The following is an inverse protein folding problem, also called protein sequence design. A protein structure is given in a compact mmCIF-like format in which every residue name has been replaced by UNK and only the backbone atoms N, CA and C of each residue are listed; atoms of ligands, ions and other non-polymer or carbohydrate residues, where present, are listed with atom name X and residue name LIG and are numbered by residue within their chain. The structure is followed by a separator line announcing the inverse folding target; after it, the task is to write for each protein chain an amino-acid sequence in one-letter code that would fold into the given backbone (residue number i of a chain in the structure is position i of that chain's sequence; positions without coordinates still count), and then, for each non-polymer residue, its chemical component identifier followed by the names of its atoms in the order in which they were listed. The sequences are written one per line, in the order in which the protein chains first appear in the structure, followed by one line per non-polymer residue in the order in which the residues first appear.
data_IF_973095417460
#
_entry.id   IF_973095417460
#
_cell.length_a   1.000
_cell.length_b   1.000
_cell.length_c   1.000
_cell.angle_alpha   90.00
_cell.angle_beta   90.00
_cell.angle_gamma   90.00
#
_symmetry.space_group_name_H-M   'P 1'
#
loop_
_entity.id
_entity.type
_entity.pdbx_description
1 polymer ?
#
# COMPACT_ATOMS: atom_id res chain seq x y z
N UNK A 1 22.98 69.46 -20.07
CA UNK A 1 21.87 68.35 -21.30
C UNK A 1 23.28 67.19 -20.88
N UNK A 2 24.62 66.85 -21.12
CA UNK A 2 24.71 66.06 -21.08
C UNK A 2 25.16 64.79 -19.65
N UNK A 3 24.91 66.20 -18.44
CA UNK A 3 25.08 65.88 -16.96
C UNK A 3 23.62 65.31 -16.60
N UNK A 4 22.57 65.24 -16.70
CA UNK A 4 20.81 64.77 -16.91
C UNK A 4 21.10 63.89 -17.47
N UNK A 5 21.31 63.30 -19.22
CA UNK A 5 21.35 61.98 -19.92
C UNK A 5 22.63 61.47 -18.94
N UNK A 6 23.08 61.82 -18.39
CA UNK A 6 24.46 60.36 -17.41
C UNK A 6 23.43 59.96 -16.13
N UNK A 7 22.76 60.94 -15.63
CA UNK A 7 21.91 60.96 -14.42
C UNK A 7 20.72 59.76 -14.89
N UNK A 8 20.24 60.21 -15.90
CA UNK A 8 19.40 59.31 -16.12
C UNK A 8 19.69 57.68 -16.31
N UNK A 9 21.16 57.50 -17.43
CA UNK A 9 21.14 56.39 -17.81
C UNK A 9 21.98 55.58 -16.56
N UNK A 10 22.53 56.29 -15.96
CA UNK A 10 23.38 55.65 -13.94
C UNK A 10 21.74 55.34 -13.21
N UNK A 11 20.50 55.74 -12.95
CA UNK A 11 19.65 55.34 -12.92
C UNK A 11 19.02 54.35 -13.09
N UNK A 12 18.42 54.16 -14.69
CA UNK A 12 17.93 53.16 -15.42
C UNK A 12 19.04 52.17 -15.10
N UNK A 13 20.48 52.14 -15.10
CA UNK A 13 21.23 50.82 -14.88
C UNK A 13 20.89 50.52 -13.43
N UNK A 14 20.70 51.19 -12.49
CA UNK A 14 20.79 50.82 -11.14
C UNK A 14 19.23 49.94 -11.01
N UNK A 15 18.15 50.82 -11.70
CA UNK A 15 16.66 49.89 -11.89
C UNK A 15 16.78 48.58 -12.15
N UNK A 16 17.93 48.52 -13.44
CA UNK A 16 17.81 46.73 -13.84
C UNK A 16 18.82 46.00 -13.38
N UNK A 17 19.50 46.76 -12.80
CA UNK A 17 20.65 45.53 -12.04
C UNK A 17 19.95 44.98 -10.38
N UNK A 18 19.15 45.87 -10.07
CA UNK A 18 18.53 45.46 -8.95
C UNK A 18 17.09 44.02 -9.16
N UNK A 19 16.61 44.47 -10.08
CA UNK A 19 16.03 43.29 -10.73
C UNK A 19 16.47 41.68 -10.99
N UNK A 20 17.85 41.96 -10.82
CA UNK A 20 18.39 40.76 -11.32
C UNK A 20 18.45 40.25 -9.86
N UNK A 21 18.66 40.65 -8.48
CA UNK A 21 18.92 40.25 -7.60
C UNK A 21 17.50 39.82 -6.70
N UNK A 22 16.42 39.32 -7.27
CA UNK A 22 15.26 38.71 -7.36
C UNK A 22 15.27 37.67 -7.80
N UNK A 23 16.17 37.03 -9.00
CA UNK A 23 16.73 35.55 -9.36
C UNK A 23 17.46 35.36 -8.51
N UNK A 24 18.20 35.33 -8.37
CA UNK A 24 19.15 34.92 -6.69
C UNK A 24 18.27 34.63 -5.59
N UNK A 25 17.10 34.06 -5.59
CA UNK A 25 15.99 33.80 -4.68
C UNK A 25 16.96 33.00 -4.01
N UNK A 26 16.70 32.72 -2.57
CA UNK A 26 17.75 31.68 -1.95
C UNK A 26 17.21 30.66 -2.26
N UNK A 27 18.86 29.85 -2.69
CA UNK A 27 18.90 28.14 -2.19
C UNK A 27 17.50 28.96 -0.78
N UNK A 28 16.18 28.50 -0.79
CA UNK A 28 16.03 26.88 -0.37
C UNK A 28 17.08 25.99 -0.55
N UNK A 29 17.11 25.58 0.60
CA UNK A 29 18.06 24.52 0.77
C UNK A 29 16.34 23.60 0.86
N UNK A 30 15.88 23.24 -0.09
CA UNK A 30 15.26 21.95 -0.32
C UNK A 30 15.79 21.11 0.34
N UNK A 31 15.70 20.47 1.38
CA UNK A 31 16.59 19.96 2.45
C UNK A 31 16.46 18.40 1.77
N UNK A 32 17.36 17.84 1.20
CA UNK A 32 16.82 17.09 0.91
C UNK A 32 15.98 15.63 1.91
N UNK A 33 15.09 15.06 1.34
CA UNK A 33 14.28 14.69 2.29
C UNK A 33 14.55 13.37 2.23
N UNK A 34 15.30 13.47 4.40
CA UNK A 34 15.97 12.66 4.55
C UNK A 34 15.33 11.26 4.30
N UNK A 35 15.56 9.95 3.70
CA UNK A 35 14.30 8.83 4.17
C UNK A 35 15.33 8.52 4.87
N UNK A 36 14.28 8.61 6.34
CA UNK A 36 15.12 7.96 7.78
C UNK A 36 14.93 6.37 7.86
N UNK A 37 13.91 5.83 6.63
CA UNK A 37 14.20 4.04 7.23
C UNK A 37 13.41 3.54 6.09
N UNK A 38 13.48 2.04 6.00
CA UNK A 38 12.03 1.18 5.09
C UNK A 38 11.81 0.66 5.41
N UNK A 39 10.22 0.68 4.70
CA UNK A 39 8.93 0.24 5.22
C UNK A 39 8.75 -0.67 4.18
N UNK A 40 8.45 -2.53 4.64
CA UNK A 40 8.07 -2.83 3.66
C UNK A 40 6.74 -3.64 4.09
N UNK A 41 5.87 -3.74 2.99
CA UNK A 41 4.32 -4.01 3.16
C UNK A 41 3.94 -4.55 2.70
N UNK A 42 2.75 -5.86 3.20
CA UNK A 42 2.53 -6.91 2.20
C UNK A 42 1.49 -6.34 0.87
N UNK A 43 0.77 -5.83 0.71
CA UNK A 43 -0.33 -5.34 0.04
C UNK A 43 -0.16 -3.92 -0.42
N UNK A 44 -1.05 -3.25 -1.65
CA UNK A 44 -0.87 -2.10 -2.01
C UNK A 44 -1.53 -1.46 -0.86
N UNK A 45 -2.85 -1.30 -0.70
CA UNK A 45 -3.73 -0.71 0.12
C UNK A 45 -2.94 -0.31 1.67
N UNK A 46 -2.40 -1.30 1.99
CA UNK A 46 -1.07 -0.86 3.53
C UNK A 46 -0.03 -0.14 3.03
N UNK A 47 0.56 0.07 1.79
CA UNK A 47 1.20 0.68 1.28
C UNK A 47 0.55 2.21 1.02
N UNK A 48 -0.51 2.45 0.85
CA UNK A 48 -1.07 3.63 0.55
C UNK A 48 -1.42 4.34 2.22
N UNK A 49 -1.76 3.36 3.11
CA UNK A 49 -2.29 3.97 4.69
C UNK A 49 -0.62 4.56 4.78
N UNK A 50 0.12 3.91 4.73
CA UNK A 50 1.48 4.20 5.04
C UNK A 50 2.50 5.05 4.62
N UNK A 51 1.95 5.15 3.37
CA UNK A 51 2.87 6.49 2.44
C UNK A 51 2.03 7.74 3.15
N UNK A 52 0.54 7.55 3.56
CA UNK A 52 -0.01 8.44 3.47
C UNK A 52 0.01 9.32 4.77
N UNK A 53 0.60 8.28 5.53
CA UNK A 53 1.00 8.76 7.30
C UNK A 53 2.84 9.68 7.19
N UNK A 54 3.60 8.87 6.55
CA UNK A 54 4.52 8.55 6.07
C UNK A 54 5.20 10.08 5.46
N UNK A 55 4.60 10.34 3.84
CA UNK A 55 5.01 11.25 3.39
C UNK A 55 6.28 10.46 2.59
N UNK A 56 7.32 11.45 2.33
CA UNK A 56 8.47 11.52 1.54
C UNK A 56 9.48 11.52 2.66
N UNK A 57 9.49 10.58 4.25
CA UNK A 57 10.01 9.99 5.01
C UNK A 57 10.44 8.66 5.11
N UNK A 58 10.20 8.04 4.88
CA UNK A 58 10.24 6.85 4.80
C UNK A 58 10.02 6.02 3.32
N UNK A 59 11.19 4.94 3.21
CA UNK A 59 10.63 4.67 1.65
C UNK A 59 10.15 3.31 2.10
N UNK A 60 8.79 3.55 0.97
CA UNK A 60 7.57 2.28 1.62
C UNK A 60 7.82 1.39 0.28
N UNK A 61 7.72 0.27 0.46
CA UNK A 61 8.21 -1.17 -0.64
C UNK A 61 7.62 -2.28 -0.43
N UNK A 62 6.53 -2.55 -1.22
CA UNK A 62 5.44 -3.63 -1.17
C UNK A 62 6.60 -4.83 -1.55
N UNK A 63 6.44 -5.88 -0.77
CA UNK A 63 7.00 -6.91 -1.11
C UNK A 63 6.99 -8.02 -2.29
N UNK A 64 5.31 -8.13 -2.44
CA UNK A 64 4.93 -9.03 -3.46
C UNK A 64 5.02 -8.17 -4.93
N UNK A 65 4.95 -8.67 -6.08
CA UNK A 65 4.76 -8.52 -7.46
C UNK A 65 3.70 -7.65 -7.55
N UNK A 66 3.48 -7.25 -8.64
CA UNK A 66 2.26 -6.80 -9.15
C UNK A 66 0.85 -7.51 -9.04
N UNK A 67 1.41 -8.76 -9.80
CA UNK A 67 0.82 -9.70 -10.96
C UNK A 67 0.59 -10.98 -10.34
N UNK A 68 0.68 -11.11 -8.68
CA UNK A 68 0.35 -12.63 -7.75
C UNK A 68 -0.36 -11.81 -7.03
N UNK A 69 -1.79 -12.62 -6.50
CA UNK A 69 -2.80 -12.42 -5.57
C UNK A 69 -1.92 -12.77 -4.15
N UNK A 70 -1.53 -11.53 -3.49
CA UNK A 70 -1.30 -11.33 -2.29
C UNK A 70 -1.50 -13.02 -1.22
N UNK A 71 -2.47 -13.60 -1.32
CA UNK A 71 -2.36 -15.11 -0.70
C UNK A 71 -1.98 -15.91 -1.27
N UNK A 72 -1.89 -16.01 -2.68
CA UNK A 72 -0.99 -17.06 -3.31
C UNK A 72 0.45 -16.83 -3.63
N UNK A 73 0.88 -15.53 -2.86
CA UNK A 73 1.90 -15.25 -3.24
C UNK A 73 3.19 -16.06 -2.29
N UNK A 74 3.90 -16.49 -2.86
CA UNK A 74 5.07 -17.23 -1.87
C UNK A 74 6.80 -16.36 -2.09
N UNK A 75 7.06 -15.82 -0.57
CA UNK A 75 8.07 -15.41 -0.69
C UNK A 75 9.46 -15.99 -1.20
N UNK A 76 10.25 -15.64 -2.01
CA UNK A 76 11.50 -16.09 -2.62
C UNK A 76 12.63 -15.67 -1.42
N UNK A 77 13.76 -16.27 -1.32
CA UNK A 77 15.04 -16.31 -0.53
C UNK A 77 15.07 -14.71 -0.86
N UNK A 78 15.50 -13.78 -2.14
CA UNK A 78 15.65 -12.14 -2.13
C UNK A 78 14.21 -11.81 -1.41
N UNK A 79 13.14 -11.52 -1.14
CA UNK A 79 12.34 -11.41 -0.44
C UNK A 79 12.36 -11.63 0.96
N UNK A 80 12.76 -12.47 1.52
CA UNK A 80 13.23 -12.68 2.72
C UNK A 80 14.68 -11.77 3.22
N UNK A 81 15.30 -11.63 2.43
CA UNK A 81 16.55 -10.71 2.56
C UNK A 81 16.28 -9.44 2.38
N UNK A 82 15.09 -8.53 1.73
CA UNK A 82 14.64 -7.44 1.61
C UNK A 82 13.68 -7.63 2.88
N UNK A 83 12.98 -7.99 3.37
CA UNK A 83 12.15 -8.12 4.24
C UNK A 83 13.16 -7.87 5.85
N UNK A 84 14.48 -8.66 5.54
CA UNK A 84 15.29 -8.54 6.77
C UNK A 84 15.56 -7.09 7.05
N UNK A 85 16.09 -6.73 6.10
CA UNK A 85 16.62 -5.44 5.47
C UNK A 85 15.49 -3.82 5.94
N UNK A 86 14.61 -4.45 5.83
CA UNK A 86 13.15 -3.32 6.49
C UNK A 86 13.25 -2.93 8.13
N UNK A 87 13.34 -1.48 8.39
CA UNK A 87 12.92 -1.61 9.84
C UNK A 87 11.83 -2.23 10.05
N UNK A 88 10.90 -1.98 9.30
CA UNK A 88 9.08 -1.88 9.70
C UNK A 88 8.53 -2.85 8.43
N UNK A 89 7.65 -4.24 9.35
CA UNK A 89 6.81 -4.78 7.69
C UNK A 89 5.13 -4.58 8.33
N UNK A 90 4.66 -3.72 7.60
CA UNK A 90 3.34 -4.01 7.41
C UNK A 90 2.43 -4.58 7.07
N UNK A 91 1.26 -5.83 7.29
CA UNK A 91 0.36 -6.62 6.87
C UNK A 91 -1.25 -6.09 7.12
N UNK A 92 -1.67 -6.85 6.25
CA UNK A 92 -3.11 -6.90 6.36
C UNK A 92 -3.47 -8.10 7.53
N UNK A 93 -3.08 -9.27 7.79
CA UNK A 93 -3.67 -10.20 9.09
C UNK A 93 -5.10 -10.42 8.57
N UNK A 94 -5.69 -11.58 9.73
CA UNK A 94 -6.97 -12.13 8.92
C UNK A 94 -6.19 -13.29 8.29
N UNK A 95 -5.35 -13.67 8.04
CA UNK A 95 -4.96 -14.60 7.43
C UNK A 95 -4.98 -14.24 5.93
N UNK A 96 -4.83 -13.04 5.18
CA UNK A 96 -4.83 -13.02 4.27
C UNK A 96 -3.42 -12.76 3.41
N UNK A 97 -2.93 -13.08 4.25
CA UNK A 97 -0.85 -13.34 3.86
C UNK A 97 -0.49 -14.75 4.50
N UNK A 98 -1.01 -15.81 4.29
CA UNK A 98 -0.81 -16.79 4.93
C UNK A 98 0.59 -17.64 5.05
N UNK A 99 1.52 -16.95 4.50
CA UNK A 99 3.26 -16.94 4.75
C UNK A 99 3.57 -16.00 5.16
N UNK A 100 3.01 -15.32 5.84
CA UNK A 100 3.69 -14.28 6.82
C UNK A 100 4.21 -15.05 8.37
N UNK A 101 3.22 -15.38 8.73
CA UNK A 101 3.67 -16.23 9.90
C UNK A 101 5.34 -17.07 9.72
N UNK A 102 4.80 -17.86 8.82
CA UNK A 102 6.56 -18.70 8.56
C UNK A 102 7.46 -17.95 7.79
N UNK A 103 7.60 -16.28 7.54
CA UNK A 103 8.62 -15.49 6.54
C UNK A 103 9.04 -15.14 8.32
N UNK A 104 8.24 -15.00 8.96
CA UNK A 104 8.89 -14.27 10.43
C UNK A 104 9.87 -15.08 10.80
N UNK A 105 8.97 -16.48 11.36
CA UNK A 105 9.62 -17.75 11.57
C UNK A 105 10.96 -17.95 11.04
N UNK A 106 10.94 -18.04 9.96
CA UNK A 106 12.31 -18.03 9.00
C UNK A 106 13.56 -17.55 9.54
N UNK A 107 12.84 -15.54 9.43
CA UNK A 107 14.23 -14.81 10.03
C UNK A 107 13.98 -14.87 11.13
N UNK A 108 13.44 -15.60 12.36
CA UNK A 108 13.83 -15.59 13.80
C UNK A 108 14.71 -14.01 14.29
N UNK A 109 15.27 -13.95 14.85
CA UNK A 109 16.13 -12.45 15.50
C UNK A 109 16.32 -11.79 14.61
N UNK A 110 16.21 -11.86 13.28
CA UNK A 110 16.75 -10.81 12.32
C UNK A 110 15.41 -10.50 11.80
N UNK A 111 14.34 -10.75 11.76
CA UNK A 111 12.63 -10.26 11.83
C UNK A 111 12.79 -8.66 12.05
N UNK A 112 12.08 -8.54 11.01
CA UNK A 112 11.33 -6.68 11.23
C UNK A 112 11.06 -6.69 12.48
N UNK A 113 10.61 -5.38 12.66
CA UNK A 113 9.26 -5.20 13.73
C UNK A 113 8.40 -5.44 12.85
N UNK A 114 7.18 -6.06 13.23
CA UNK A 114 6.05 -6.21 12.39
C UNK A 114 4.95 -5.80 13.07
N UNK A 115 3.86 -5.30 11.98
CA UNK A 115 2.39 -4.85 12.80
C UNK A 115 1.20 -5.41 11.66
N UNK A 116 0.38 -5.93 11.95
CA UNK A 116 -0.50 -6.44 11.14
C UNK A 116 -1.92 -4.81 11.11
N UNK A 117 -2.65 -4.97 9.92
CA UNK A 117 -3.30 -3.68 10.18
C UNK A 117 -5.04 -4.06 10.92
N UNK A 118 -5.30 -5.48 10.35
CA UNK A 118 -6.84 -5.73 11.41
C UNK A 118 -6.47 -6.14 12.79
N UNK A 119 -6.27 -5.19 13.77
CA UNK A 119 -6.40 -5.23 14.62
C UNK A 119 -8.05 -5.53 15.16
N UNK A 120 -7.80 -6.41 15.76
CA UNK A 120 -10.00 -6.47 16.78
C UNK A 120 -10.02 -5.44 17.87
N UNK A 121 -11.10 -4.55 17.52
CA UNK A 121 -11.01 -3.87 19.17
C UNK A 121 -10.68 -4.32 19.88
N UNK A 122 -10.69 -5.50 20.26
CA UNK A 122 -11.05 -6.58 21.68
C UNK A 122 -9.48 -7.11 22.11
N UNK A 123 -8.63 -6.96 21.07
CA UNK A 123 -7.38 -7.73 20.95
C UNK A 123 -7.68 -9.34 20.75
N UNK A 124 -8.49 -9.53 20.29
CA UNK A 124 -8.61 -10.98 20.08
C UNK A 124 -8.21 -11.91 19.44
N UNK A 125 -7.91 -13.11 18.69
CA UNK A 125 -6.74 -13.74 17.97
C UNK A 125 -7.67 -14.65 16.56
N UNK A 126 -7.17 -14.58 15.57
CA UNK A 126 -7.93 -15.21 14.35
C UNK A 126 -8.73 -16.42 14.85
N UNK A 127 -8.34 -17.66 15.68
CA UNK A 127 -9.09 -18.52 16.00
C UNK A 127 -10.57 -18.02 16.75
N UNK A 128 -10.36 -17.33 17.81
CA UNK A 128 -11.57 -16.82 18.64
C UNK A 128 -12.54 -15.95 17.26
N UNK A 129 -12.24 -15.34 16.13
CA UNK A 129 -12.94 -14.86 15.29
C UNK A 129 -13.58 -15.89 13.93
N UNK A 130 -12.74 -16.77 13.80
CA UNK A 130 -13.60 -17.56 13.39
C UNK A 130 -14.43 -18.77 13.90
N UNK A 131 -14.38 -18.94 15.12
CA UNK A 131 -15.56 -19.68 16.27
C UNK A 131 -16.81 -18.29 16.26
N UNK A 132 -16.45 -17.04 16.56
CA UNK A 132 -17.93 -16.22 16.19
C UNK A 132 -18.60 -16.35 15.21
N UNK A 133 -17.52 -16.20 13.99
CA UNK A 133 -18.26 -16.12 12.71
C UNK A 133 -19.26 -17.47 12.61
N UNK A 134 -18.39 -18.87 12.91
CA UNK A 134 -19.39 -20.41 12.74
C UNK A 134 -20.14 -19.97 13.29
N UNK A 135 -20.08 -19.24 14.65
CA UNK A 135 -21.68 -19.22 15.80
C UNK A 135 -22.56 -17.99 15.50
N UNK A 136 -22.11 -17.10 14.61
CA UNK A 136 -23.41 -16.10 13.47
C UNK A 136 -23.97 -16.89 12.53
N UNK A 137 -22.84 -17.51 12.19
CA UNK A 137 -23.67 -18.24 10.94
C UNK A 137 -24.62 -19.31 11.02
N UNK A 138 -24.16 -20.17 12.30
CA UNK A 138 -25.04 -21.29 12.54
C UNK A 138 -26.09 -20.22 12.97
N UNK A 139 -26.18 -19.29 13.99
CA UNK A 139 -27.22 -18.64 14.42
C UNK A 139 -28.73 -18.21 13.11
N UNK A 140 -27.73 -17.42 12.56
CA UNK A 140 -28.26 -17.20 11.20
C UNK A 140 -28.93 -18.03 10.48
N UNK A 141 -28.84 -19.81 10.48
CA UNK A 141 -29.10 -20.67 9.75
C UNK A 141 -30.21 -21.50 10.33
N UNK A 142 -29.96 -21.22 11.79
CA UNK A 142 -31.25 -21.43 12.24
C UNK A 142 -32.33 -20.84 12.83
N UNK A 143 -32.32 -19.20 12.98
CA UNK A 143 -33.49 -18.20 13.07
C UNK A 143 -34.29 -17.66 11.51
N UNK A 144 -33.67 -17.61 10.65
CA UNK A 144 -33.88 -17.16 8.98
C UNK A 144 -35.29 -17.84 8.62
N UNK A 145 -36.02 -17.66 8.40
CA UNK A 145 -36.92 -17.92 7.00
C UNK A 145 -36.30 -18.17 5.53
N UNK A 146 -35.80 -19.47 5.57
CA UNK A 146 -35.55 -19.85 4.39
C UNK A 146 -36.26 -19.31 3.10
N UNK A 147 -35.90 -18.39 2.14
CA UNK A 147 -36.57 -18.51 1.33
C UNK A 147 -35.71 -18.94 -0.11
N UNK A 148 -35.97 -20.52 -0.06
CA UNK A 148 -35.43 -21.52 -1.46
C UNK A 148 -35.46 -20.38 -2.60
N UNK A 149 -34.62 -19.83 -3.23
CA UNK A 149 -34.55 -19.59 -4.47
C UNK A 149 -33.98 -20.46 -5.41
N UNK A 150 -35.12 -21.79 -6.09
CA UNK A 150 -34.85 -22.63 -6.46
C UNK A 150 -34.20 -21.97 -8.09
N UNK A 151 -33.19 -21.53 -8.11
CA UNK A 151 -32.42 -21.13 -9.76
C UNK A 151 -32.98 -22.64 -10.74
N UNK A 152 -34.37 -22.41 -11.44
CA UNK A 152 -34.52 -22.88 -12.28
C UNK A 152 -33.67 -22.83 -13.42
N UNK A 153 -32.71 -23.68 -13.50
CA UNK A 153 -31.57 -23.89 -14.81
C UNK A 153 -32.97 -24.90 -15.73
N UNK A 154 -33.26 -23.57 -16.65
CA UNK A 154 -33.76 -23.84 -17.78
C UNK A 154 -33.42 -24.75 -18.22
N UNK A 155 -33.56 -26.52 -18.43
CA UNK A 155 -32.76 -27.04 -19.68
C UNK A 155 -33.56 -27.04 -21.11
N UNK A 156 -32.66 -26.20 -21.55
CA UNK A 156 -32.82 -26.11 -23.16
C UNK A 156 -32.24 -26.94 -23.39
N UNK A 157 -33.06 -28.10 -23.87
CA UNK A 157 -32.76 -29.36 -24.59
C UNK A 157 -32.14 -28.94 -26.03
N UNK A 158 -31.08 -28.73 -26.94
CA UNK A 158 -30.76 -28.87 -27.99
C UNK A 158 -30.27 -29.80 -28.54
N UNK A 159 -31.59 -30.26 -29.47
CA UNK A 159 -31.83 -31.35 -30.23
C UNK A 159 -30.63 -31.44 -30.96
N UNK A 160 -29.34 -32.40 -31.04
CA UNK A 160 -28.65 -32.26 -32.12
C UNK A 160 -29.45 -33.04 -33.53
N UNK A 161 -29.70 -32.41 -34.20
CA UNK A 161 -29.99 -32.91 -35.55
C UNK A 161 -28.82 -33.29 -35.96
N UNK A 162 -28.71 -34.98 -36.46
CA UNK A 162 -27.99 -35.97 -37.64
C UNK A 162 -28.25 -35.48 -38.70
N UNK A 163 -27.62 -34.81 -39.36
CA UNK A 163 -27.65 -34.06 -40.47
C UNK A 163 -26.08 -35.36 -41.56
N UNK A 164 -26.67 -36.23 -42.23
CA UNK A 164 -25.60 -37.16 -42.76
C UNK A 164 -25.83 -36.34 -44.30
N UNK A 165 -24.41 -36.36 -44.86
CA UNK A 165 -24.75 -36.28 -46.74
C UNK A 165 -22.96 -36.00 -46.60
#
# INVERSE_FOLDING_TARGET
MKSNAYRAALLSLVLVLSSLSGCLSADEEEGENEVLGKVMVSTYHVGELVSAVAGDTLDVEIISPSNVPVHDYEPSAGDLIRLQESDLFFYHGLNLEPWVESALDTLGSDAPVSAMTHTMPSGETTLDYESILISDLCELLIEGPFESTTLAMGEDHDDHDDHDD
#
